data_IF_158421803022
#
_entry.id   IF_158421803022
#
_cell.length_a   1.000
_cell.length_b   1.000
_cell.length_c   1.000
_cell.angle_alpha   90.00
_cell.angle_beta   90.00
_cell.angle_gamma   90.00
#
_symmetry.space_group_name_H-M   'P 1'
#
loop_
_entity.id
_entity.type
_entity.pdbx_description
1 polymer ?
#
# COMPACT_ATOMS: atom_id res chain seq x y z
N UNK A 1 17.98 -9.91 -10.97
CA UNK A 1 18.29 -9.53 -9.63
C UNK A 1 18.20 -8.06 -10.15
N UNK A 2 17.84 -7.31 -9.09
CA UNK A 2 17.41 -6.08 -8.74
C UNK A 2 19.72 -5.71 -8.40
N UNK A 3 19.94 -4.47 -8.89
CA UNK A 3 21.50 -4.79 -8.72
C UNK A 3 21.71 -3.15 -8.40
N UNK A 4 21.19 -1.97 -8.69
CA UNK A 4 20.82 -0.93 -8.07
C UNK A 4 19.87 -0.63 -7.06
N UNK A 5 20.41 0.03 -5.85
CA UNK A 5 19.51 0.39 -4.50
C UNK A 5 17.68 0.64 -5.18
N UNK A 6 17.14 0.26 -4.79
CA UNK A 6 15.89 0.45 -5.41
C UNK A 6 14.80 0.24 -4.26
N UNK A 7 14.14 2.10 -4.17
CA UNK A 7 12.76 1.80 -3.33
C UNK A 7 11.53 1.77 -4.10
N UNK A 8 10.62 1.31 -4.06
CA UNK A 8 9.01 1.25 -4.32
C UNK A 8 8.14 2.09 -3.67
N UNK A 9 7.93 3.18 -3.84
CA UNK A 9 6.52 4.17 -2.87
C UNK A 9 5.49 3.20 -3.14
N UNK A 10 4.51 2.65 -3.23
CA UNK A 10 3.16 2.58 -3.38
C UNK A 10 1.82 3.32 -2.62
N UNK A 11 1.25 4.09 -3.58
CA UNK A 11 -0.18 3.98 -3.30
C UNK A 11 -1.24 2.97 -3.26
N UNK A 12 -2.73 3.47 -3.12
CA UNK A 12 -3.32 2.85 -3.21
C UNK A 12 -4.09 2.07 -4.75
N UNK A 13 -3.23 2.91 -6.12
CA UNK A 13 -3.45 2.51 -7.18
C UNK A 13 -2.59 1.24 -7.54
N UNK A 14 -1.49 1.04 -6.89
CA UNK A 14 -0.50 -0.06 -6.86
C UNK A 14 -0.90 -1.40 -6.96
N UNK A 15 -2.47 -1.88 -6.07
CA UNK A 15 -3.00 -2.62 -5.81
C UNK A 15 -4.53 -3.02 -6.66
N UNK A 16 -4.47 -1.75 -7.15
CA UNK A 16 -5.79 -1.91 -8.25
C UNK A 16 -6.06 -2.72 -9.60
N UNK A 17 -5.05 -3.44 -10.11
CA UNK A 17 -4.87 -4.48 -10.84
C UNK A 17 -5.21 -5.34 -10.01
N UNK A 18 -5.01 -5.74 -8.83
CA UNK A 18 -5.77 -7.18 -8.03
C UNK A 18 -7.08 -6.81 -7.25
N UNK A 19 -7.31 -6.16 -8.06
CA UNK A 19 -9.35 -5.59 -7.16
C UNK A 19 -9.44 -4.90 -6.22
N UNK A 20 -8.20 -4.41 -5.35
CA UNK A 20 -8.18 -3.48 -4.61
C UNK A 20 -8.84 -2.12 -4.83
N UNK A 21 -9.37 -1.33 -3.98
CA UNK A 21 -9.88 0.11 -4.59
C UNK A 21 -8.74 1.08 -4.03
N UNK A 22 -9.00 1.86 -4.55
CA UNK A 22 -7.94 3.18 -4.84
C UNK A 22 -8.75 3.81 -3.10
N UNK A 23 -8.07 4.76 -2.62
CA UNK A 23 -8.04 5.71 -1.87
C UNK A 23 -9.54 5.76 -1.86
N UNK A 24 -10.00 6.87 -2.86
CA UNK A 24 -11.42 7.16 -3.03
C UNK A 24 -12.58 6.25 -3.59
N UNK A 25 -12.29 5.18 -4.45
CA UNK A 25 -13.17 3.83 -4.46
C UNK A 25 -13.46 3.73 -3.33
N UNK A 26 -12.47 3.57 -2.37
CA UNK A 26 -12.51 2.50 -1.19
C UNK A 26 -13.64 3.93 -0.01
N UNK A 27 -14.03 5.08 -0.09
CA UNK A 27 -14.47 5.62 0.73
C UNK A 27 -15.98 5.52 0.29
N UNK A 28 -16.33 5.62 -1.02
CA UNK A 28 -17.63 5.13 -2.02
C UNK A 28 -17.60 3.64 -1.79
N UNK A 29 -17.02 2.68 -1.72
CA UNK A 29 -17.62 1.84 -1.01
C UNK A 29 -17.64 1.29 0.28
N UNK A 30 -17.08 2.15 1.51
CA UNK A 30 -17.39 2.24 2.68
C UNK A 30 -19.05 2.65 3.01
N UNK A 31 -18.81 3.81 2.31
CA UNK A 31 -20.70 5.03 2.52
C UNK A 31 -21.88 3.80 1.19
N UNK A 32 -21.53 3.00 0.55
CA UNK A 32 -22.53 2.12 -0.48
C UNK A 32 -22.90 1.15 0.57
N UNK A 33 -21.64 0.19 0.95
CA UNK A 33 -21.72 -0.84 2.28
C UNK A 33 -22.73 -0.30 3.16
N UNK A 34 -22.18 0.52 3.91
CA UNK A 34 -22.95 0.94 5.32
C UNK A 34 -24.53 1.68 5.21
N UNK A 35 -24.60 1.58 4.06
CA UNK A 35 -26.43 1.78 3.85
C UNK A 35 -26.78 0.38 3.51
N UNK A 36 -26.73 -0.96 3.26
CA UNK A 36 -26.86 -1.79 3.70
C UNK A 36 -26.94 -2.42 4.83
N UNK A 37 -27.95 -2.63 5.43
CA UNK A 37 -28.03 -3.23 7.07
C UNK A 37 -27.53 -4.93 6.95
N UNK A 38 -27.69 -5.77 5.60
CA UNK A 38 -26.82 -6.88 5.62
C UNK A 38 -25.80 -7.20 5.34
N UNK A 39 -25.58 -5.93 4.70
CA UNK A 39 -24.12 -5.99 4.34
C UNK A 39 -22.91 -6.69 5.54
N UNK A 40 -21.97 -7.56 5.09
CA UNK A 40 -20.66 -7.29 6.07
C UNK A 40 -20.19 -6.41 6.72
N UNK A 41 -20.00 -5.68 5.94
CA UNK A 41 -19.57 -4.65 6.74
C UNK A 41 -20.51 -3.61 7.90
N UNK A 42 -21.79 -3.64 7.60
CA UNK A 42 -22.33 -3.16 8.57
C UNK A 42 -23.16 -4.28 9.80
N UNK A 43 -22.44 -5.67 9.57
CA UNK A 43 -22.86 -6.75 10.40
C UNK A 43 -21.83 -6.61 11.43
N UNK A 44 -20.73 -6.55 10.72
CA UNK A 44 -19.17 -7.01 11.65
C UNK A 44 -19.46 -5.52 12.52
N UNK A 45 -19.74 -4.02 12.37
CA UNK A 45 -19.74 -2.86 13.11
C UNK A 45 -21.21 -3.30 14.63
N UNK A 46 -22.23 -3.69 14.19
CA UNK A 46 -23.50 -4.25 15.04
C UNK A 46 -22.68 -5.13 15.91
N UNK A 47 -22.27 -6.35 15.35
CA UNK A 47 -21.37 -7.39 16.64
C UNK A 47 -20.55 -6.14 17.23
N UNK A 48 -20.25 -5.82 17.18
CA UNK A 48 -18.92 -4.74 17.80
C UNK A 48 -19.11 -3.61 18.47
N UNK A 49 -20.25 -4.00 18.96
CA UNK A 49 -20.92 -2.72 19.84
C UNK A 49 -21.20 -1.39 19.63
N UNK A 50 -21.25 -1.22 18.40
CA UNK A 50 -21.63 0.04 17.61
C UNK A 50 -23.71 -0.01 17.40
N UNK A 51 -24.24 0.80 17.43
CA UNK A 51 -25.64 0.87 17.54
C UNK A 51 -25.75 1.20 15.97
N UNK A 52 -27.03 1.08 15.51
CA UNK A 52 -27.53 1.76 14.19
C UNK A 52 -27.22 2.68 13.76
N UNK A 53 -27.48 3.58 14.60
CA UNK A 53 -27.43 5.08 15.14
C UNK A 53 -26.16 5.17 14.47
N UNK A 54 -24.86 5.12 15.53
CA UNK A 54 -23.35 5.54 15.13
C UNK A 54 -22.93 5.27 13.70
N UNK A 55 -23.58 3.97 12.91
CA UNK A 55 -22.88 3.73 11.73
C UNK A 55 -23.93 4.22 10.74
N UNK A 56 -24.76 4.91 10.95
CA UNK A 56 -25.88 5.67 10.03
C UNK A 56 -25.75 7.17 10.27
N UNK A 57 -24.74 7.55 11.33
CA UNK A 57 -24.48 9.04 11.97
C UNK A 57 -22.69 8.85 11.07
N UNK A 58 -22.06 7.76 11.25
CA UNK A 58 -20.58 7.63 10.28
C UNK A 58 -20.80 7.96 9.07
N UNK A 59 -21.33 7.26 8.42
CA UNK A 59 -21.93 6.83 7.24
C UNK A 59 -22.22 7.83 6.48
N UNK A 60 -23.18 9.30 7.41
CA UNK A 60 -23.47 10.21 6.85
C UNK A 60 -22.50 11.31 6.54
N UNK A 61 -21.52 11.43 7.79
CA UNK A 61 -20.38 12.33 8.30
C UNK A 61 -19.58 12.08 7.20
N UNK A 62 -18.82 10.94 6.25
CA UNK A 62 -18.11 10.62 5.29
C UNK A 62 -18.55 10.94 4.27
N UNK A 63 -20.36 11.12 3.69
CA UNK A 63 -20.74 10.94 2.66
C UNK A 63 -20.79 12.53 2.36
N UNK A 64 -21.31 13.49 3.38
CA UNK A 64 -20.96 14.70 3.24
C UNK A 64 -19.64 15.66 3.82
N UNK A 65 -19.09 14.85 4.07
CA UNK A 65 -17.43 15.52 4.51
C UNK A 65 -16.50 15.97 3.16
N UNK A 66 -17.27 15.71 2.09
CA UNK A 66 -16.20 15.79 1.01
C UNK A 66 -14.86 15.62 0.90
N UNK A 67 -14.04 14.54 2.07
CA UNK A 67 -13.04 14.17 1.97
C UNK A 67 -12.72 13.11 0.50
N UNK A 68 -11.13 13.43 0.53
CA UNK A 68 -11.23 12.80 -1.14
C UNK A 68 -10.96 11.27 -0.97
N UNK A 69 -10.61 10.61 0.11
CA UNK A 69 -10.79 9.16 0.53
C UNK A 69 -10.46 9.21 2.22
N UNK A 70 -10.39 8.13 2.83
CA UNK A 70 -11.52 8.10 4.27
C UNK A 70 -9.93 8.31 5.03
N UNK A 71 -8.51 7.78 4.80
CA UNK A 71 -7.50 8.67 5.98
C UNK A 71 -7.75 10.00 5.72
N UNK A 72 -8.36 10.95 4.91
CA UNK A 72 -8.38 12.35 5.09
C UNK A 72 -9.24 12.40 6.31
N UNK A 73 -10.35 11.59 5.90
CA UNK A 73 -11.47 11.80 7.12
C UNK A 73 -10.91 11.55 8.29
N UNK A 74 -10.28 10.40 8.75
CA UNK A 74 -10.65 10.03 10.04
C UNK A 74 -9.41 10.21 10.82
N UNK A 75 -8.21 11.26 10.13
CA UNK A 75 -7.44 12.00 10.57
C UNK A 75 -7.94 13.62 11.28
N UNK A 76 -9.37 13.76 10.77
CA UNK A 76 -10.34 15.03 10.88
C UNK A 76 -11.45 14.40 12.57
N UNK A 77 -11.66 13.31 12.72
CA UNK A 77 -12.81 12.75 13.04
C UNK A 77 -12.34 11.57 13.92
N UNK A 78 -11.18 11.28 15.24
CA UNK A 78 -10.84 10.73 15.96
C UNK A 78 -12.32 9.75 16.69
N UNK A 79 -13.27 10.33 16.80
CA UNK A 79 -14.41 9.74 17.36
C UNK A 79 -14.81 8.01 16.18
N UNK A 80 -14.42 8.78 15.04
CA UNK A 80 -14.41 7.72 13.94
C UNK A 80 -13.55 6.60 13.71
N UNK A 81 -12.61 6.64 14.39
CA UNK A 81 -11.07 5.74 13.59
C UNK A 81 -11.33 4.05 13.94
N UNK A 82 -12.07 3.58 15.27
CA UNK A 82 -12.06 2.37 15.53
C UNK A 82 -13.16 1.68 14.53
N UNK A 83 -14.19 2.78 14.23
CA UNK A 83 -15.28 2.04 13.29
C UNK A 83 -14.72 1.90 12.08
N UNK A 84 -14.26 3.31 11.44
CA UNK A 84 -13.36 3.28 9.88
C UNK A 84 -12.14 2.29 9.84
N UNK A 85 -11.53 1.78 10.88
CA UNK A 85 -10.31 0.95 10.77
C UNK A 85 -11.38 -0.76 10.66
N UNK A 86 -11.94 -0.40 11.27
CA UNK A 86 -12.67 -2.44 11.27
C UNK A 86 -13.56 -1.99 9.31
N UNK A 87 -14.26 -0.94 9.34
CA UNK A 87 -14.19 -1.07 8.02
C UNK A 87 -13.98 -1.45 6.78
N UNK A 88 -12.77 -0.45 6.90
CA UNK A 88 -11.54 -0.72 5.95
C UNK A 88 -11.23 -2.14 5.82
N UNK A 89 -10.88 -2.81 6.71
CA UNK A 89 -10.13 -4.40 6.81
C UNK A 89 -11.40 -4.82 6.83
N UNK A 90 -12.73 -5.12 6.33
CA UNK A 90 -13.59 -5.63 6.41
C UNK A 90 -13.53 -5.94 4.50
N UNK A 91 -13.51 -4.80 4.11
CA UNK A 91 -13.21 -4.45 2.37
C UNK A 91 -12.62 -5.12 2.04
N UNK A 92 -11.21 -4.37 2.38
CA UNK A 92 -10.18 -5.21 2.10
C UNK A 92 -9.62 -6.65 2.13
N UNK A 93 -10.34 -7.11 3.49
CA UNK A 93 -10.36 -8.48 3.17
C UNK A 93 -10.89 -9.07 2.05
N UNK A 94 -12.13 -8.66 1.50
CA UNK A 94 -13.31 -9.10 0.58
C UNK A 94 -12.38 -9.01 -0.75
N UNK A 95 -11.23 -8.49 -0.65
CA UNK A 95 -10.43 -8.64 -1.51
C UNK A 95 -9.11 -9.32 -2.14
N UNK A 96 -9.48 -9.84 -0.76
CA UNK A 96 -8.15 -11.46 -0.76
C UNK A 96 -8.72 -12.43 -1.18
N UNK A 97 -7.89 -12.46 -2.73
CA UNK A 97 -8.12 -13.67 -3.99
C UNK A 97 -7.07 -13.94 -4.81
N UNK A 98 -6.46 -15.34 -3.92
CA UNK A 98 -5.21 -15.97 -4.77
C UNK A 98 -5.51 -15.82 -5.89
N UNK A 99 -6.34 -16.92 -6.61
CA UNK A 99 -6.64 -16.84 -7.84
C UNK A 99 -6.80 -16.20 -8.41
N UNK A 100 -7.35 -15.25 -8.45
CA UNK A 100 -7.43 -14.07 -9.42
C UNK A 100 -5.92 -13.05 -9.65
N UNK A 101 -5.37 -13.21 -8.03
CA UNK A 101 -3.60 -12.86 -8.28
C UNK A 101 -2.66 -13.05 -8.62
N UNK A 102 -2.81 -14.50 -8.91
CA UNK A 102 -2.27 -15.53 -9.73
C UNK A 102 -2.32 -15.54 -11.08
N UNK A 103 -3.51 -15.59 -11.35
CA UNK A 103 -4.07 -15.51 -13.27
C UNK A 103 -3.61 -14.29 -13.61
N UNK A 104 -4.08 -12.89 -12.87
CA UNK A 104 -3.53 -11.94 -13.54
C UNK A 104 -1.80 -11.76 -13.31
N UNK A 105 -1.53 -11.84 -14.75
CA UNK A 105 -0.41 -11.65 -15.17
C UNK A 105 0.62 -10.19 -15.10
N UNK A 106 0.11 -8.89 -13.87
CA UNK A 106 0.34 -8.05 -14.30
C UNK A 106 1.86 -7.35 -13.66
N UNK A 107 2.35 -6.96 -12.85
CA UNK A 107 3.03 -6.00 -12.53
C UNK A 107 3.47 -6.42 -11.39
N UNK A 108 3.16 -7.14 -10.60
CA UNK A 108 3.65 -8.24 -9.76
C UNK A 108 4.20 -9.19 -10.30
N UNK A 109 3.63 -9.94 -11.69
CA UNK A 109 4.12 -10.93 -12.03
C UNK A 109 5.70 -10.19 -12.80
N UNK A 110 5.64 -9.39 -13.01
CA UNK A 110 6.82 -8.55 -14.22
C UNK A 110 8.12 -8.08 -12.92
N UNK A 111 7.66 -7.77 -11.67
CA UNK A 111 8.71 -7.74 -10.56
C UNK A 111 9.28 -8.65 -10.25
N UNK A 112 8.43 -9.89 -9.73
CA UNK A 112 9.07 -10.96 -9.67
C UNK A 112 9.87 -11.88 -10.33
N UNK A 113 9.55 -11.64 -11.91
CA UNK A 113 10.40 -12.30 -12.91
C UNK A 113 11.85 -11.59 -13.00
N UNK A 114 11.79 -10.10 -13.09
CA UNK A 114 12.97 -9.19 -12.78
C UNK A 114 14.15 -9.93 -11.45
N UNK A 115 13.09 -9.61 -10.17
CA UNK A 115 13.87 -10.02 -9.14
C UNK A 115 14.80 -11.45 -9.18
N UNK A 116 13.86 -12.28 -10.01
CA UNK A 116 14.70 -14.09 -9.95
C UNK A 116 15.45 -13.95 -11.15
N UNK A 117 15.35 -13.05 -12.59
CA UNK A 117 16.41 -12.98 -13.47
C UNK A 117 17.80 -13.25 -12.72
N UNK A 118 18.33 -14.55 -13.12
CA UNK A 118 19.84 -15.17 -12.89
C UNK A 118 19.85 -15.58 -11.44
N UNK A 119 19.23 -15.15 -10.59
CA UNK A 119 19.45 -15.66 -9.06
C UNK A 119 18.86 -17.20 -9.20
N UNK A 120 19.75 -17.77 -7.83
CA UNK A 120 19.34 -18.83 -7.39
C UNK A 120 18.46 -18.55 -6.62
N UNK A 121 18.04 -19.31 -5.56
CA UNK A 121 16.70 -19.32 -4.71
C UNK A 121 17.58 -18.34 -3.33
N UNK A 122 19.23 -18.69 -3.10
CA UNK A 122 19.53 -17.96 -2.02
C UNK A 122 20.31 -16.28 -2.64
N UNK A 123 20.70 -16.43 -3.85
CA UNK A 123 20.83 -14.99 -4.56
C UNK A 123 19.50 -14.00 -4.67
N UNK A 124 18.35 -14.65 -4.78
CA UNK A 124 17.43 -13.84 -4.66
C UNK A 124 17.15 -13.02 -3.33
N UNK A 125 17.90 -13.14 -1.72
CA UNK A 125 17.89 -12.15 -1.01
C UNK A 125 18.97 -11.15 -1.27
N UNK A 126 19.71 -11.31 -2.13
CA UNK A 126 20.64 -9.97 -2.84
C UNK A 126 19.86 -8.92 -3.45
N UNK A 127 18.72 -8.93 -3.58
CA UNK A 127 17.59 -8.20 -4.29
C UNK A 127 17.77 -6.78 -3.55
N UNK A 128 18.06 -5.56 -4.30
CA UNK A 128 18.70 -4.80 -3.93
C UNK A 128 17.58 -3.57 -3.88
N UNK A 129 16.51 -4.30 -3.39
CA UNK A 129 14.80 -3.89 -3.21
C UNK A 129 14.14 -3.68 -2.19
N UNK A 130 13.74 -1.97 -1.78
CA UNK A 130 12.78 -2.15 -0.47
C UNK A 130 11.56 -1.63 -0.54
N UNK A 131 10.64 -1.21 -0.03
CA UNK A 131 9.12 -1.12 -0.63
C UNK A 131 8.53 -0.36 0.78
N UNK A 132 8.19 0.41 0.37
CA UNK A 132 7.47 1.53 1.28
C UNK A 132 6.31 2.11 0.41
N UNK A 133 4.72 1.50 1.64
CA UNK A 133 3.44 1.07 0.99
C UNK A 133 2.70 1.95 2.07
N UNK A 134 1.63 2.80 1.17
CA UNK A 134 0.84 3.96 1.93
C UNK A 134 -0.15 2.63 1.81
N UNK A 135 -0.09 1.17 1.22
CA UNK A 135 -1.52 0.95 0.99
C UNK A 135 -1.98 -0.04 2.70
N UNK A 136 -2.89 -0.52 3.35
CA UNK A 136 -3.17 -1.41 4.11
C UNK A 136 -3.42 -2.68 4.05
N UNK A 137 -3.42 -3.50 2.50
CA UNK A 137 -3.09 -4.42 1.65
C UNK A 137 -1.76 -5.22 1.81
N UNK A 138 -1.63 -6.19 1.84
CA UNK A 138 -0.62 -6.93 1.57
C UNK A 138 -0.25 -7.97 0.39
N UNK A 139 -1.23 -7.79 -0.02
CA UNK A 139 -1.17 -8.71 -1.74
C UNK A 139 0.24 -8.92 -2.23
N UNK A 140 1.04 -7.61 -2.04
CA UNK A 140 2.65 -7.89 -2.49
C UNK A 140 3.45 -8.54 -2.06
N UNK A 141 3.56 -8.82 -1.02
CA UNK A 141 4.22 -9.76 -0.12
C UNK A 141 3.91 -11.17 -0.02
N UNK A 142 2.20 -11.34 -0.15
CA UNK A 142 1.52 -12.92 0.08
C UNK A 142 2.05 -13.01 -1.06
N UNK A 143 2.05 -12.24 -2.46
CA UNK A 143 2.31 -12.98 -3.93
C UNK A 143 4.15 -13.23 -4.09
N UNK A 144 5.21 -12.14 -3.37
CA UNK A 144 6.35 -12.47 -3.79
C UNK A 144 6.68 -13.70 -3.07
N UNK A 145 6.29 -13.70 -1.43
CA UNK A 145 6.14 -15.14 -0.62
C UNK A 145 5.87 -16.32 -1.20
N UNK A 146 4.66 -16.72 -1.96
CA UNK A 146 3.97 -17.71 -1.91
C UNK A 146 4.62 -17.92 -3.93
N UNK A 147 4.57 -17.24 -4.62
CA UNK A 147 5.85 -17.43 -5.59
C UNK A 147 7.42 -17.25 -5.34
N UNK A 148 7.94 -17.46 -4.42
CA UNK A 148 9.50 -17.96 -4.17
C UNK A 148 9.14 -19.46 -3.43
N UNK A 149 7.98 -19.48 -2.29
CA UNK A 149 7.98 -21.07 -2.15
C UNK A 149 7.57 -22.00 -3.25
N UNK A 150 6.82 -21.46 -4.23
CA UNK A 150 6.61 -22.53 -5.84
C UNK A 150 7.55 -22.46 -6.69
N UNK A 151 8.27 -21.75 -6.89
CA UNK A 151 8.81 -21.15 -8.17
C UNK A 151 10.02 -22.18 -7.82
N UNK A 152 10.80 -21.91 -6.83
CA UNK A 152 12.21 -22.86 -6.06
C UNK A 152 11.90 -24.05 -5.33
N UNK A 153 10.75 -24.18 -4.73
CA UNK A 153 10.17 -25.69 -4.81
C UNK A 153 10.93 -25.80 -2.83
N UNK A 154 10.27 -25.06 -2.57
CA UNK A 154 10.94 -24.48 -1.28
C UNK A 154 9.99 -24.41 -0.32
N UNK A 155 10.12 -24.89 1.47
CA UNK A 155 9.23 -24.77 2.29
C UNK A 155 8.66 -23.48 2.80
N UNK A 156 7.78 -23.43 3.33
CA UNK A 156 7.40 -22.18 4.16
C UNK A 156 8.28 -20.91 4.79
N UNK A 157 9.14 -21.76 6.05
CA UNK A 157 10.16 -21.49 6.49
C UNK A 157 11.32 -20.92 5.83
N UNK A 158 11.64 -21.34 4.93
CA UNK A 158 12.86 -21.37 3.73
C UNK A 158 12.13 -19.51 3.25
N UNK A 159 11.36 -20.15 2.72
CA UNK A 159 10.66 -18.61 1.80
C UNK A 159 10.77 -17.64 2.85
N UNK A 160 10.02 -17.55 4.08
CA UNK A 160 9.96 -16.72 4.51
C UNK A 160 11.11 -15.70 4.80
N UNK A 161 12.29 -16.73 5.36
CA UNK A 161 13.87 -16.14 5.56
C UNK A 161 14.02 -15.26 4.31
N UNK A 162 14.12 -15.90 3.55
CA UNK A 162 14.00 -15.19 1.86
C UNK A 162 13.59 -13.89 2.24
N UNK A 163 11.48 -13.84 2.29
CA UNK A 163 11.12 -12.96 1.96
C UNK A 163 11.53 -11.55 3.27
N UNK A 164 12.09 -12.45 4.24
CA UNK A 164 12.32 -11.31 5.77
C UNK A 164 13.67 -10.45 5.35
N UNK A 165 13.94 -10.76 4.32
CA UNK A 165 15.63 -10.00 3.61
C UNK A 165 15.21 -8.59 3.01
N UNK A 166 13.48 -8.84 2.40
CA UNK A 166 13.35 -7.65 1.88
C UNK A 166 12.34 -6.74 2.37
N UNK A 167 13.02 -5.42 2.73
CA UNK A 167 11.88 -4.77 3.84
C UNK A 167 10.76 -3.96 2.83
N UNK A 168 9.98 -4.43 4.12
CA UNK A 168 8.56 -3.75 3.45
C UNK A 168 7.75 -3.09 4.76
N UNK A 169 7.92 -1.84 4.65
CA UNK A 169 7.46 -0.70 5.78
C UNK A 169 6.09 0.01 5.29
N UNK A 170 5.03 -0.52 6.08
CA UNK A 170 3.69 0.18 5.81
C UNK A 170 3.41 1.19 6.66
N UNK A 171 3.12 2.36 6.00
CA UNK A 171 3.22 3.65 6.76
C UNK A 171 2.12 3.68 7.35
N UNK A 172 1.25 4.11 7.31
CA UNK A 172 -0.34 3.54 7.85
C UNK A 172 -0.79 1.75 8.66
N UNK A 173 0.62 1.25 8.62
CA UNK A 173 0.00 0.05 9.46
C UNK A 173 -0.67 -0.96 8.02
N UNK A 174 -1.62 -1.90 8.32
CA UNK A 174 -1.78 -3.70 7.53
C UNK A 174 -2.69 -3.99 8.05
N UNK A 175 -3.83 -4.55 7.43
CA UNK A 175 -4.91 -5.76 7.67
C UNK A 175 -4.04 -6.71 7.97
N UNK A 176 -3.03 -6.97 8.76
CA UNK A 176 -3.28 -7.98 9.69
C UNK A 176 -1.77 -8.76 8.89
N UNK A 177 -0.65 -8.99 10.41
CA UNK A 177 0.37 -10.04 9.52
C UNK A 177 0.04 -11.30 9.29
N UNK A 178 0.65 -11.69 7.72
CA UNK A 178 0.85 -12.61 7.31
C UNK A 178 1.23 -13.77 8.54
N UNK A 179 1.06 -15.23 8.15
CA UNK A 179 1.44 -16.30 9.39
C UNK A 179 2.82 -16.60 9.59
N UNK A 180 3.78 -16.53 8.40
CA UNK A 180 5.42 -16.24 8.07
C UNK A 180 5.79 -15.79 8.68
N UNK A 181 5.13 -14.24 9.08
CA UNK A 181 5.80 -12.81 9.62
C UNK A 181 5.64 -13.21 11.21
N UNK A 182 5.35 -13.88 12.05
CA UNK A 182 5.33 -15.10 13.06
C UNK A 182 5.29 -13.47 14.24
N UNK A 183 3.85 -12.87 13.68
CA UNK A 183 3.53 -11.40 14.28
C UNK A 183 2.42 -11.68 14.99
N UNK A 184 1.37 -10.75 16.06
CA UNK A 184 0.28 -10.82 16.31
C UNK A 184 -0.08 -9.31 15.85
N UNK A 185 -1.69 -9.10 16.61
CA UNK A 185 -2.52 -10.18 15.56
C UNK A 185 -2.07 -10.58 13.86
N UNK A 186 -1.61 -12.21 13.94
CA UNK A 186 -1.82 -12.54 12.82
C UNK A 186 -3.24 -13.00 12.03
N UNK A 187 -3.18 -12.52 10.64
CA UNK A 187 -4.37 -13.63 9.78
C UNK A 187 -4.16 -14.09 8.34
N UNK A 188 -4.67 -15.83 8.30
CA UNK A 188 -4.08 -16.00 6.97
C UNK A 188 -4.50 -15.41 5.88
N UNK A 189 -3.78 -15.21 4.45
CA UNK A 189 -4.40 -14.42 3.33
C UNK A 189 -6.01 -15.35 3.07
N UNK A 190 -7.04 -14.30 2.62
CA UNK A 190 -8.31 -14.55 2.59
C UNK A 190 -9.29 -15.08 3.56
N UNK A 191 -8.48 -15.54 4.69
CA UNK A 191 -9.62 -15.56 5.78
C UNK A 191 -10.52 -14.18 6.39
N UNK A 192 -11.25 -14.66 5.87
CA UNK A 192 -12.94 -13.40 6.40
C UNK A 192 -13.10 -13.84 7.81
N UNK A 193 -12.69 -14.59 9.02
CA UNK A 193 -13.69 -14.57 10.33
C UNK A 193 -13.52 -13.48 10.91
N UNK A 194 -14.90 -13.46 11.40
CA UNK A 194 -15.09 -12.07 12.33
C UNK A 194 -13.71 -11.53 13.37
N UNK A 195 -13.39 -12.94 14.07
CA UNK A 195 -12.27 -12.29 15.24
C UNK A 195 -10.98 -12.04 14.56
N UNK A 196 -10.85 -12.08 13.60
CA UNK A 196 -9.24 -12.01 13.28
C UNK A 196 -10.04 -10.02 12.74
N UNK A 197 -10.71 -9.85 12.00
CA UNK A 197 -11.19 -8.54 11.28
C UNK A 197 -11.14 -7.78 12.67
N UNK A 198 -11.64 -8.16 13.46
CA UNK A 198 -11.62 -7.28 14.60
C UNK A 198 -10.08 -6.74 15.42
N UNK A 199 -9.37 -7.82 15.45
CA UNK A 199 -7.80 -7.91 16.22
C UNK A 199 -6.57 -7.06 15.14
N UNK A 200 -6.99 -7.33 13.73
CA UNK A 200 -6.26 -6.70 12.55
C UNK A 200 -6.18 -5.29 12.36
N UNK A 201 -7.39 -4.81 12.63
CA UNK A 201 -8.54 -3.68 12.26
C UNK A 201 -6.96 -2.97 12.92
N UNK A 202 -6.93 -3.11 15.07
CA UNK A 202 -6.04 -2.43 15.59
C UNK A 202 -4.65 -1.86 14.78
N UNK A 203 -4.12 -2.88 13.82
CA UNK A 203 -2.73 -2.39 12.91
C UNK A 203 -2.89 -1.60 12.10
N UNK A 204 -4.35 -0.91 11.58
CA UNK A 204 -4.32 0.46 10.92
C UNK A 204 -3.75 1.37 11.69
N UNK A 205 -2.85 2.12 11.25
CA UNK A 205 -2.95 3.89 12.07
C UNK A 205 -3.04 5.06 11.44
N UNK A 206 -3.72 5.74 12.14
CA UNK A 206 -4.17 7.21 11.81
C UNK A 206 -3.39 8.22 12.32
N UNK A 207 -1.78 9.23 11.22
CA UNK A 207 -1.45 10.06 11.92
C UNK A 207 -1.97 11.45 12.17
N UNK A 208 -2.03 11.41 13.52
CA UNK A 208 -2.83 13.38 14.00
C UNK A 208 -1.66 14.37 13.73
N UNK A 209 -0.83 14.04 14.61
CA UNK A 209 -0.15 14.99 15.13
C UNK A 209 1.44 15.33 14.58
N UNK A 210 1.54 15.99 14.27
CA UNK A 210 3.29 16.37 13.69
C UNK A 210 4.47 15.78 15.44
N UNK A 211 4.27 15.66 16.19
CA UNK A 211 4.68 14.49 17.23
C UNK A 211 4.78 13.49 17.19
N UNK A 212 3.49 12.82 16.98
CA UNK A 212 3.48 11.26 16.75
C UNK A 212 4.46 10.86 14.91
N UNK A 213 4.31 12.11 14.33
CA UNK A 213 5.06 11.76 12.83
C UNK A 213 6.56 11.75 13.43
N UNK A 214 7.59 12.46 13.88
CA UNK A 214 8.66 12.55 13.90
C UNK A 214 9.02 11.30 15.12
N UNK A 215 8.21 10.78 15.63
CA UNK A 215 8.81 9.57 16.63
C UNK A 215 7.82 8.21 16.15
N UNK A 216 6.98 8.30 14.93
CA UNK A 216 6.68 7.10 13.98
C UNK A 216 8.16 6.01 13.67
N UNK A 217 8.30 4.96 13.79
CA UNK A 217 9.60 4.37 13.61
C UNK A 217 9.37 3.91 11.81
N UNK A 218 7.89 4.05 11.77
CA UNK A 218 7.91 3.36 9.94
C UNK A 218 8.28 4.64 9.52
N UNK A 219 8.47 5.78 9.90
CA UNK A 219 8.96 6.64 8.58
C UNK A 219 10.09 7.22 8.70
N UNK A 220 10.67 6.89 10.43
CA UNK A 220 12.35 6.62 10.37
C UNK A 220 12.84 5.97 9.00
N UNK A 221 12.29 4.80 9.57
CA UNK A 221 12.81 3.32 8.33
C UNK A 221 12.67 3.67 7.15
N UNK A 222 11.23 4.63 6.71
CA UNK A 222 11.20 4.93 5.18
C UNK A 222 12.29 6.41 5.22
N UNK A 223 12.43 7.05 6.02
CA UNK A 223 13.58 8.13 5.78
C UNK A 223 15.01 7.42 5.13
N UNK A 224 15.80 6.49 6.24
CA UNK A 224 16.68 6.00 5.97
C UNK A 224 17.08 5.25 4.36
N UNK A 225 15.60 4.42 4.13
CA UNK A 225 15.59 3.41 3.13
C UNK A 225 15.96 4.90 1.46
N UNK A 226 14.81 5.41 2.22
CA UNK A 226 14.88 6.82 0.84
C UNK A 226 16.48 7.61 0.54
N UNK A 227 17.10 8.17 1.84
CA UNK A 227 18.38 8.40 1.96
C UNK A 227 19.30 7.29 0.99
N UNK A 228 19.13 5.83 1.44
CA UNK A 228 20.42 4.93 0.95
C UNK A 228 19.59 4.83 -0.86
N UNK A 229 18.83 5.36 -0.87
CA UNK A 229 18.25 4.70 -2.50
C UNK A 229 18.89 5.18 -3.61
N UNK A 230 19.51 4.99 -4.68
CA UNK A 230 19.88 4.89 -5.92
C UNK A 230 18.75 5.62 -6.73
N UNK A 231 17.93 4.68 -6.66
CA UNK A 231 16.32 4.63 -7.27
C UNK A 231 15.05 5.31 -6.64
N UNK A 232 14.26 5.30 -6.88
CA UNK A 232 13.13 6.30 -6.13
C UNK A 232 12.05 5.58 -7.36
N UNK A 233 10.93 4.75 -6.78
CA UNK A 233 10.03 4.58 -7.67
C UNK A 233 8.54 4.76 -7.59
N UNK A 234 7.57 5.76 -7.66
CA UNK A 234 6.13 5.34 -6.91
C UNK A 234 5.13 5.15 -7.56
N UNK A 235 4.39 4.35 -7.46
CA UNK A 235 3.73 3.68 -8.10
C UNK A 235 2.74 3.33 -7.39
N UNK A 236 1.48 3.93 -8.59
CA UNK A 236 -0.38 3.76 -8.08
C UNK A 236 -0.63 4.81 -6.98
N UNK A 237 0.51 6.16 -6.77
CA UNK A 237 0.61 7.29 -5.89
C UNK A 237 -0.39 8.12 -5.71
N UNK A 238 -0.93 9.03 -4.91
CA UNK A 238 -2.10 9.70 -5.20
C UNK A 238 -1.13 11.36 -4.99
N UNK A 239 0.05 11.05 -4.42
CA UNK A 239 0.89 12.68 -4.75
C UNK A 239 0.39 13.73 -3.45
N UNK A 240 -0.22 13.27 -2.48
CA UNK A 240 -1.10 14.46 -1.48
C UNK A 240 0.04 15.01 -0.95
N UNK A 241 0.24 16.26 -0.52
CA UNK A 241 1.37 17.12 0.07
C UNK A 241 1.55 16.50 1.70
N UNK A 242 0.66 15.92 2.45
CA UNK A 242 1.01 15.44 3.49
C UNK A 242 1.81 14.36 3.52
N UNK A 243 1.83 13.34 2.38
CA UNK A 243 2.18 12.41 2.33
C UNK A 243 3.98 12.42 1.68
N UNK A 244 3.74 13.50 0.73
CA UNK A 244 5.28 14.01 0.33
C UNK A 244 6.27 14.39 1.92
N UNK A 245 5.33 15.44 2.20
CA UNK A 245 5.98 15.77 3.89
C UNK A 245 6.57 14.86 4.47
N UNK A 246 5.62 13.97 4.62
CA UNK A 246 5.52 12.63 6.10
C UNK A 246 6.58 12.09 5.25
N UNK A 247 6.90 11.84 4.03
CA UNK A 247 7.83 11.28 3.35
C UNK A 247 9.73 12.19 3.19
N UNK A 248 9.33 13.20 3.41
CA UNK A 248 10.41 14.20 3.27
C UNK A 248 11.03 14.62 2.19
N UNK A 249 10.54 14.37 0.44
CA UNK A 249 10.68 13.90 -0.32
C UNK A 249 11.91 15.45 -0.77
N UNK A 250 11.51 16.60 -0.69
CA UNK A 250 12.02 17.52 -1.04
C UNK A 250 13.17 18.25 -0.07
N UNK A 251 13.54 17.05 0.83
CA UNK A 251 15.28 16.81 1.61
C UNK A 251 15.93 16.00 0.90
N UNK A 252 15.31 15.03 -0.13
CA UNK A 252 16.23 14.29 -0.62
C UNK A 252 16.95 14.78 -1.67
N UNK A 253 18.66 14.54 -1.76
CA UNK A 253 19.18 15.02 -3.27
C UNK A 253 19.26 14.26 -4.68
N UNK A 254 18.45 15.03 -4.98
CA UNK A 254 17.98 14.78 -6.28
C UNK A 254 19.40 14.79 -7.70
N UNK A 255 20.41 15.04 -6.91
CA UNK A 255 21.42 14.59 -8.11
C UNK A 255 22.33 13.66 -8.52
N UNK A 256 21.77 12.77 -7.31
CA UNK A 256 22.60 11.42 -7.24
C UNK A 256 21.36 10.57 -7.05
N UNK A 257 20.21 10.84 -7.15
CA UNK A 257 19.06 9.93 -7.56
C UNK A 257 17.97 9.91 -8.51
N UNK A 258 17.72 8.79 -9.08
CA UNK A 258 16.64 9.04 -10.15
C UNK A 258 15.21 8.50 -9.13
N UNK A 259 14.10 10.05 -9.29
CA UNK A 259 12.95 9.47 -8.76
C UNK A 259 11.85 9.82 -9.77
N UNK A 260 10.93 8.81 -10.06
CA UNK A 260 10.02 8.65 -11.22
C UNK A 260 8.80 8.72 -10.60
N UNK A 261 7.65 8.37 -10.93
CA UNK A 261 6.64 7.94 -11.26
C UNK A 261 5.80 7.99 -12.11
N UNK A 262 4.55 6.48 -11.49
CA UNK A 262 3.32 6.60 -12.53
C UNK A 262 2.27 8.16 -12.24
N UNK A 263 1.58 8.53 -13.14
CA UNK A 263 0.40 9.71 -13.13
C UNK A 263 -0.62 9.08 -13.75
N UNK A 264 -1.09 7.87 -14.24
CA UNK A 264 -2.05 7.68 -14.68
C UNK A 264 -3.94 8.56 -14.15
N UNK A 265 -4.16 9.24 -15.46
CA UNK A 265 -5.29 9.34 -14.59
C UNK A 265 -5.04 11.16 -14.60
N UNK A 266 -3.61 11.63 -13.88
CA UNK A 266 -3.40 13.16 -14.04
C UNK A 266 -3.46 13.99 -15.11
N UNK A 267 -3.65 14.98 -15.13
CA UNK A 267 -3.86 16.08 -16.31
C UNK A 267 -2.41 16.49 -16.57
N UNK A 268 -1.78 17.21 -17.44
CA UNK A 268 -0.63 17.98 -17.34
C UNK A 268 -0.42 18.87 -16.50
N UNK A 269 -1.58 19.53 -16.54
CA UNK A 269 -1.46 20.79 -15.19
C UNK A 269 -1.56 20.08 -13.93
N UNK A 270 -2.27 18.83 -13.52
CA UNK A 270 -1.54 17.96 -11.89
C UNK A 270 -0.17 17.59 -11.81
N UNK A 271 0.15 17.40 -12.88
CA UNK A 271 1.63 16.49 -12.76
C UNK A 271 2.53 17.67 -12.73
N UNK A 272 2.27 18.90 -13.62
CA UNK A 272 3.33 20.35 -13.20
C UNK A 272 3.33 20.70 -11.60
N UNK A 273 1.87 20.61 -11.18
CA UNK A 273 1.62 20.89 -9.46
C UNK A 273 2.14 19.75 -8.62
N UNK A 274 2.18 18.46 -8.73
CA UNK A 274 2.91 17.72 -8.29
C UNK A 274 4.47 17.85 -8.23
N UNK A 275 5.38 18.09 -9.68
CA UNK A 275 6.56 18.42 -9.56
C UNK A 275 7.05 19.55 -8.36
N UNK A 276 6.04 20.99 -8.57
CA UNK A 276 6.41 21.92 -7.74
C UNK A 276 6.10 21.93 -6.67
N UNK A 277 5.26 20.65 -6.08
CA UNK A 277 4.87 20.33 -4.34
C UNK A 277 6.62 19.57 -3.81
N UNK A 278 7.08 19.03 -4.84
CA UNK A 278 7.93 18.09 -4.74
C UNK A 278 9.61 18.45 -4.99
N UNK A 279 9.23 20.18 -5.11
CA UNK A 279 10.39 20.60 -5.28
C UNK A 279 10.86 20.55 -7.15
N UNK A 280 10.49 19.90 -7.47
CA UNK A 280 10.82 19.04 -8.56
C UNK A 280 11.61 17.46 -8.56
N UNK A 281 11.77 16.96 -7.58
CA UNK A 281 12.57 15.88 -7.47
C UNK A 281 11.81 14.74 -8.04
N UNK A 282 10.52 14.55 -7.87
CA UNK A 282 9.77 13.42 -8.78
C UNK A 282 9.80 13.91 -10.27
N UNK A 283 10.48 13.50 -10.93
CA UNK A 283 9.90 13.81 -12.44
C UNK A 283 8.62 12.63 -13.06
N UNK A 284 7.93 13.59 -13.60
CA UNK A 284 6.57 13.11 -14.20
C UNK A 284 6.58 13.72 -15.43
N UNK A 285 7.17 14.02 -16.10
CA UNK A 285 7.62 14.33 -17.46
C UNK A 285 7.71 13.44 -18.43
N UNK A 286 7.83 12.25 -18.10
CA UNK A 286 7.95 11.17 -18.67
C UNK A 286 6.98 11.38 -20.02
N UNK A 287 7.67 10.41 -21.39
CA UNK A 287 6.53 10.25 -22.48
C UNK A 287 5.34 9.60 -21.97
N UNK A 288 4.51 10.06 -22.01
CA UNK A 288 2.96 9.30 -22.44
C UNK A 288 2.52 9.13 -20.63
N UNK A 289 3.40 9.25 -19.58
CA UNK A 289 2.95 8.53 -18.03
C UNK A 289 1.19 9.02 -17.57
N UNK A 290 1.32 9.91 -18.05
CA UNK A 290 -0.49 10.02 -17.87
C UNK A 290 -1.39 9.42 -17.66
N UNK A 291 -0.72 8.06 -18.94
CA UNK A 291 -1.69 6.87 -19.70
C UNK A 291 -1.55 5.70 -19.36
N UNK A 292 -0.22 5.55 -19.10
CA UNK A 292 0.78 4.17 -18.78
C UNK A 292 0.25 3.66 -17.09
N UNK A 293 -0.08 2.01 -17.48
CA UNK A 293 -0.33 1.45 -16.31
C UNK A 293 0.75 1.54 -15.61
N UNK A 294 0.73 0.41 -14.51
CA UNK A 294 1.95 0.78 -13.75
C UNK A 294 3.13 -0.94 -14.30
N UNK A 295 2.74 -1.82 -14.68
CA UNK A 295 3.13 -2.71 -16.12
C UNK A 295 3.95 -1.69 -17.14
N UNK A 296 2.80 -0.83 -17.68
CA UNK A 296 3.83 -0.59 -18.75
C UNK A 296 4.96 0.88 -18.75
N UNK A 297 4.71 1.23 -17.51
CA UNK A 297 5.80 2.04 -16.82
C UNK A 297 7.31 1.62 -15.95
N UNK A 298 6.81 0.14 -15.91
CA UNK A 298 7.77 -0.32 -15.38
C UNK A 298 8.29 -0.79 -16.98
N UNK A 299 7.79 -1.63 -17.29
CA UNK A 299 9.11 -1.80 -19.27
C UNK A 299 9.69 -0.88 -19.72
N UNK A 300 8.80 0.71 -19.52
CA UNK A 300 10.04 1.61 -20.52
C UNK A 300 10.43 2.70 -19.71
N UNK A 301 10.30 2.79 -18.42
CA UNK A 301 10.81 3.44 -17.43
C UNK A 301 11.73 3.29 -16.45
N UNK A 302 11.59 2.25 -15.82
CA UNK A 302 12.16 1.67 -14.46
C UNK A 302 13.50 0.66 -14.96
N UNK A 303 14.61 1.18 -14.42
CA UNK A 303 15.89 0.27 -14.24
C UNK A 303 15.60 -0.17 -12.97
N UNK A 304 16.00 -1.67 -13.28
CA UNK A 304 16.21 -2.34 -12.06
C UNK A 304 17.66 -3.09 -12.07
N UNK A 305 18.23 -2.86 -13.26
CA UNK A 305 19.51 -3.31 -13.45
C UNK A 305 20.49 -2.50 -14.05
#
# INVERSE_FOLDING_TARGET
MITKSTVLVLGAGASQPFKYPTGFELRQKIIEKLADQNDPAYKLLEQTYFSSDDISQFQKALFHSSANNIDEFLENYPSYQDMGKRVITQILVGCEDDQFMFENSDWYFHLFGEMRRGSSFEGFAENKLAIITFNYDRSLEHYIYTSLKNFYYKTGDEAATIMTSIPVIHIYGQIGYLPWQKKTPERSYGNKEEKYLVETSKLIKVLHEKGDIEKDEALKQAHTLLEAAEKIYFLGFGYHKINLDRLKINSLDKNSKGIYGTAKGFTDKERKQIMSLSNNKIDLNLANVGNLSILQFMREHVELA
#
